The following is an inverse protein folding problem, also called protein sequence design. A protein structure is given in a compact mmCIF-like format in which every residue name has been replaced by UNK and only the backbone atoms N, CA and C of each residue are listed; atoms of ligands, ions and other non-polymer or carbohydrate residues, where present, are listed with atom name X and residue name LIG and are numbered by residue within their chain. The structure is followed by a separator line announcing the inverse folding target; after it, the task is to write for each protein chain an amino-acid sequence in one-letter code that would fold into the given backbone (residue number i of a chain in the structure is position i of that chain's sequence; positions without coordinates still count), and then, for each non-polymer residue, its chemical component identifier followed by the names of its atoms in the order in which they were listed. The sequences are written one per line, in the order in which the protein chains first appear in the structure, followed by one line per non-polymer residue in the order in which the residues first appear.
data_IF_349116286252
#
_entry.id   IF_349116286252
#
_cell.length_a   1.000
_cell.length_b   1.000
_cell.length_c   1.000
_cell.angle_alpha   90.00
_cell.angle_beta   90.00
_cell.angle_gamma   90.00
#
_symmetry.space_group_name_H-M   'P 1'
#
loop_
_entity.id
_entity.type
_entity.pdbx_description
1 polymer ?
#
# COMPACT_ATOMS: atom_id res chain seq x y z
N UNK A 1 27.76 -8.38 4.08
CA UNK A 1 26.85 -9.94 3.98
C UNK A 1 25.49 -10.18 3.58
N UNK A 2 24.43 -8.96 3.66
CA UNK A 2 23.10 -9.52 3.28
C UNK A 2 22.50 -10.08 4.32
N UNK A 3 22.88 -10.51 5.59
CA UNK A 3 22.19 -11.18 6.26
C UNK A 3 20.73 -10.68 7.00
N UNK A 4 19.98 -11.42 7.24
CA UNK A 4 18.60 -11.04 7.62
C UNK A 4 18.32 -10.42 9.19
N UNK A 5 17.75 -9.68 9.22
CA UNK A 5 17.71 -8.75 10.81
C UNK A 5 17.77 -10.10 11.74
N UNK A 6 16.86 -11.07 11.34
CA UNK A 6 17.14 -11.94 12.67
C UNK A 6 18.19 -12.86 13.16
N UNK A 7 19.27 -13.01 11.84
CA UNK A 7 20.69 -13.31 11.84
C UNK A 7 21.52 -12.16 12.19
N UNK A 8 21.23 -11.21 12.91
CA UNK A 8 21.72 -9.94 13.11
C UNK A 8 21.22 -9.82 14.83
N UNK A 9 20.13 -10.43 15.20
CA UNK A 9 19.55 -10.51 16.46
C UNK A 9 20.35 -11.67 16.99
N UNK A 10 20.49 -12.42 16.63
CA UNK A 10 21.46 -13.79 16.76
C UNK A 10 22.53 -13.74 17.31
N UNK A 11 23.41 -12.83 16.42
CA UNK A 11 24.83 -12.31 16.84
C UNK A 11 24.90 -11.39 18.17
N UNK A 12 23.65 -10.68 18.58
CA UNK A 12 24.46 -9.70 19.77
C UNK A 12 23.48 -10.17 20.25
N UNK A 13 22.12 -10.49 20.64
CA UNK A 13 21.13 -11.50 21.67
C UNK A 13 21.13 -12.70 21.85
N UNK A 14 21.59 -13.54 21.06
CA UNK A 14 21.97 -15.23 21.06
C UNK A 14 20.34 -15.50 20.54
N UNK A 15 20.80 -16.93 20.47
CA UNK A 15 19.62 -17.75 19.92
C UNK A 15 17.92 -17.98 20.34
N UNK A 16 17.77 -17.22 21.40
CA UNK A 16 16.60 -16.95 22.41
C UNK A 16 15.70 -15.55 21.52
N UNK A 17 16.74 -14.65 22.20
CA UNK A 17 16.62 -13.39 21.04
C UNK A 17 16.24 -13.56 20.02
N UNK A 18 16.35 -13.98 19.01
CA UNK A 18 16.17 -14.66 17.42
C UNK A 18 14.62 -15.03 17.57
N UNK A 19 14.68 -16.15 18.24
CA UNK A 19 13.07 -17.29 18.73
C UNK A 19 11.85 -15.59 18.97
N UNK A 20 12.27 -15.14 20.08
CA UNK A 20 11.28 -14.46 20.57
C UNK A 20 11.15 -13.36 19.25
N UNK A 21 12.15 -12.87 19.07
CA UNK A 21 12.09 -11.40 17.96
C UNK A 21 11.29 -11.76 16.74
N UNK A 22 11.24 -12.68 16.03
CA UNK A 22 10.58 -13.35 14.87
C UNK A 22 8.96 -14.09 15.54
N UNK A 23 9.03 -14.51 15.69
CA UNK A 23 7.51 -14.94 16.77
C UNK A 23 6.77 -13.32 16.89
N UNK A 24 7.37 -12.09 17.70
CA UNK A 24 6.86 -10.85 17.80
C UNK A 24 6.30 -10.62 16.43
N UNK A 25 7.66 -10.36 15.09
CA UNK A 25 7.41 -10.02 13.88
C UNK A 25 6.15 -10.89 12.87
N UNK A 26 6.34 -12.33 13.16
CA UNK A 26 5.16 -12.95 12.80
C UNK A 26 3.78 -12.37 13.36
N UNK A 27 4.24 -12.45 14.53
CA UNK A 27 2.02 -12.09 15.05
C UNK A 27 2.07 -10.89 14.64
N UNK A 28 3.14 -9.62 15.01
CA UNK A 28 2.66 -8.52 14.15
C UNK A 28 2.30 -8.33 12.72
N UNK A 29 3.19 -9.14 12.00
CA UNK A 29 2.60 -8.94 10.86
C UNK A 29 1.36 -9.81 10.40
N UNK A 30 1.14 -10.42 11.16
CA UNK A 30 -0.49 -11.45 10.91
C UNK A 30 -1.90 -9.87 11.24
N UNK A 31 -1.19 -9.38 12.22
CA UNK A 31 -2.56 -7.91 13.29
C UNK A 31 -2.61 -7.02 12.00
N UNK A 32 -1.40 -6.83 11.43
CA UNK A 32 -0.97 -5.68 10.55
C UNK A 32 -1.81 -6.19 8.86
N UNK A 33 -1.56 -7.22 8.67
CA UNK A 33 -2.11 -7.33 7.58
C UNK A 33 -4.05 -7.74 7.79
N UNK A 34 -4.40 -7.92 8.87
CA UNK A 34 -6.05 -8.21 9.07
C UNK A 34 -6.18 -6.73 9.22
N UNK A 35 -5.66 -5.52 9.79
CA UNK A 35 -6.10 -4.38 9.67
C UNK A 35 -5.91 -3.51 8.54
N UNK A 36 -4.87 -4.18 7.69
CA UNK A 36 -4.64 -3.08 5.97
C UNK A 36 -5.78 -3.81 5.35
N UNK A 37 -6.23 -5.29 5.93
CA UNK A 37 -7.12 -5.96 4.52
C UNK A 37 -8.34 -5.47 5.01
N UNK A 38 -9.11 -5.30 6.03
CA UNK A 38 -10.55 -4.43 6.63
C UNK A 38 -10.77 -3.38 5.92
N UNK A 39 -9.59 -2.27 6.33
CA UNK A 39 -9.36 -1.27 5.35
C UNK A 39 -9.34 -0.79 4.30
N UNK A 40 -8.62 -1.67 3.29
CA UNK A 40 -9.17 -1.60 2.04
C UNK A 40 -10.22 -1.95 1.04
N UNK A 41 -11.11 -3.36 2.18
CA UNK A 41 -12.11 -4.24 1.78
C UNK A 41 -13.37 -2.75 2.13
N UNK A 42 -12.84 -1.81 3.09
CA UNK A 42 -13.79 -1.23 3.77
C UNK A 42 -13.76 0.33 2.29
N UNK A 43 -12.55 0.52 2.13
CA UNK A 43 -12.67 1.72 1.16
C UNK A 43 -13.47 1.04 -0.35
N UNK A 44 -12.82 -0.25 -0.68
CA UNK A 44 -13.73 -0.23 -2.07
C UNK A 44 -15.29 -0.97 -1.85
N UNK A 45 -16.10 -0.56 -0.99
CA UNK A 45 -17.38 -1.13 -0.25
C UNK A 45 -17.77 -0.54 -0.92
N UNK A 46 -18.55 -0.65 -1.98
CA UNK A 46 -19.41 0.10 -3.26
C UNK A 46 -21.01 0.51 -2.41
N UNK A 47 -21.34 0.43 -1.07
CA UNK A 47 -22.43 0.38 -0.81
C UNK A 47 -22.27 1.06 0.54
N UNK A 48 -22.90 2.18 0.47
CA UNK A 48 -22.92 3.65 1.96
C UNK A 48 -24.52 2.98 2.47
N UNK A 49 -24.41 2.37 3.75
CA UNK A 49 -25.65 2.97 4.11
C UNK A 49 -25.82 4.29 5.52
N UNK A 50 -26.73 5.45 4.78
CA UNK A 50 -26.77 6.00 5.54
C UNK A 50 -28.44 6.64 5.82
N UNK A 51 -29.05 6.31 6.91
CA UNK A 51 -30.21 6.76 7.52
C UNK A 51 -30.82 5.58 7.37
N UNK A 52 -30.24 4.20 6.90
CA UNK A 52 -31.51 3.08 7.04
C UNK A 52 -30.99 3.11 5.41
N UNK A 53 -30.81 3.62 4.37
CA UNK A 53 -31.10 3.44 2.94
C UNK A 53 -29.89 2.96 2.77
N UNK A 54 -29.99 1.96 1.98
CA UNK A 54 -28.40 1.73 1.12
C UNK A 54 -28.21 2.13 -0.08
N UNK A 55 -27.19 3.04 -0.31
CA UNK A 55 -26.82 3.87 -1.22
C UNK A 55 -25.53 3.21 -2.36
N UNK A 56 -25.57 2.83 -3.62
CA UNK A 56 -24.45 2.83 -4.25
C UNK A 56 -23.64 3.58 -4.39
N UNK A 57 -22.39 3.33 -4.11
CA UNK A 57 -21.41 4.58 -4.41
C UNK A 57 -20.23 4.28 -4.95
N UNK A 58 -20.91 4.40 -6.74
CA UNK A 58 -20.16 3.96 -7.87
C UNK A 58 -18.57 4.30 -7.88
N UNK A 59 -18.24 5.68 -7.22
CA UNK A 59 -16.46 5.91 -7.29
C UNK A 59 -15.99 4.98 -6.20
N UNK A 60 -16.89 4.58 -5.00
CA UNK A 60 -15.80 3.85 -4.16
C UNK A 60 -15.62 1.74 -5.29
N UNK A 61 -16.88 1.32 -5.88
CA UNK A 61 -16.55 0.60 -6.73
C UNK A 61 -15.69 0.26 -7.84
N UNK A 62 -15.45 1.70 -8.71
CA UNK A 62 -14.08 2.28 -9.66
C UNK A 62 -13.03 2.14 -8.91
N UNK A 63 -12.83 2.72 -7.78
CA UNK A 63 -11.61 2.50 -6.84
C UNK A 63 -11.13 1.24 -6.62
N UNK A 64 -12.13 0.06 -6.45
CA UNK A 64 -11.71 -1.25 -6.26
C UNK A 64 -11.47 -1.68 -7.76
N UNK A 65 -11.99 -1.58 -8.55
CA UNK A 65 -11.96 -2.32 -10.23
C UNK A 65 -10.21 -1.29 -10.59
N UNK A 66 -10.31 -0.34 -10.42
CA UNK A 66 -8.95 0.58 -10.80
C UNK A 66 -7.55 -0.48 -9.89
N UNK A 67 -7.69 -0.64 -9.03
CA UNK A 67 -7.10 -1.54 -7.85
C UNK A 67 -6.42 -2.81 -8.49
N UNK A 68 -7.96 -3.60 -8.65
CA UNK A 68 -7.75 -5.11 -9.72
C UNK A 68 -6.92 -4.67 -10.88
N UNK A 69 -7.46 -3.66 -11.94
CA UNK A 69 -6.63 -3.58 -13.15
C UNK A 69 -5.45 -2.72 -13.08
N UNK A 70 -5.10 -2.16 -12.03
CA UNK A 70 -3.72 -1.57 -11.94
C UNK A 70 -2.76 -3.27 -11.36
N UNK A 71 -3.05 -4.06 -10.76
CA UNK A 71 -2.37 -5.12 -10.21
C UNK A 71 -2.09 -6.14 -11.65
N UNK A 72 -3.04 -6.47 -12.64
CA UNK A 72 -2.78 -7.11 -13.43
C UNK A 72 -2.03 -6.44 -14.36
N UNK A 73 -2.03 -5.24 -14.41
CA UNK A 73 -1.11 -4.74 -15.59
C UNK A 73 0.08 -4.55 -14.81
N UNK A 74 -0.01 -4.68 -13.43
CA UNK A 74 2.00 -4.47 -13.16
C UNK A 74 2.78 -6.19 -13.51
N UNK A 75 1.31 -7.38 -13.21
CA UNK A 75 1.64 -8.53 -13.40
C UNK A 75 2.07 -8.59 -15.25
N UNK A 76 1.32 -7.62 -15.66
CA UNK A 76 1.48 -7.73 -17.54
C UNK A 76 3.25 -7.16 -17.84
N UNK A 77 2.84 -5.94 -17.00
CA UNK A 77 4.50 -5.13 -17.22
C UNK A 77 5.79 -6.18 -16.49
N UNK A 78 5.46 -6.91 -15.72
CA UNK A 78 6.84 -7.45 -15.40
C UNK A 78 6.98 -8.58 -16.83
N UNK A 79 6.08 -9.03 -17.14
CA UNK A 79 6.23 -10.01 -18.68
C UNK A 79 7.01 -9.60 -19.29
N UNK A 80 6.56 -8.62 -19.75
CA UNK A 80 6.76 -7.44 -20.55
C UNK A 80 8.64 -7.03 -20.57
N UNK A 81 8.38 -6.29 -19.60
CA UNK A 81 9.77 -6.17 -19.17
C UNK A 81 10.54 -7.72 -18.84
N UNK A 82 10.78 -8.53 -18.69
CA UNK A 82 11.30 -9.75 -18.57
C UNK A 82 11.46 -10.50 -20.22
N UNK A 83 10.27 -9.96 -21.25
CA UNK A 83 10.77 -10.14 -22.14
C UNK A 83 11.49 -10.25 -23.58
N UNK A 84 11.30 -8.27 -23.30
CA UNK A 84 11.68 -7.56 -23.51
C UNK A 84 12.93 -6.53 -23.37
N UNK A 85 12.92 -6.48 -22.24
CA UNK A 85 14.63 -5.88 -21.55
C UNK A 85 14.47 -4.48 -21.05
N UNK A 86 13.35 -4.07 -21.08
CA UNK A 86 12.64 -2.74 -21.17
C UNK A 86 13.85 -2.21 -20.58
N UNK A 87 14.55 -0.86 -20.64
CA UNK A 87 15.11 -0.45 -19.88
C UNK A 87 14.61 1.19 -20.04
N UNK A 88 15.26 2.14 -18.86
CA UNK A 88 15.37 3.54 -18.81
C UNK A 88 14.16 4.33 -19.70
N UNK A 89 14.04 5.28 -20.53
CA UNK A 89 12.34 6.26 -20.21
C UNK A 89 11.22 5.45 -21.22
N UNK A 90 11.83 4.15 -21.87
CA UNK A 90 10.87 3.27 -22.51
C UNK A 90 9.72 2.23 -21.59
N UNK A 91 10.69 2.02 -20.35
CA UNK A 91 9.94 1.58 -19.56
C UNK A 91 9.00 2.00 -18.38
N UNK A 92 9.00 3.26 -18.07
CA UNK A 92 8.36 4.44 -17.67
C UNK A 92 7.08 5.25 -18.81
N UNK A 93 7.25 4.85 -19.84
CA UNK A 93 5.95 5.32 -20.75
C UNK A 93 5.98 4.49 -20.47
N UNK A 94 6.39 2.84 -20.82
CA UNK A 94 5.04 1.83 -20.50
C UNK A 94 4.08 2.00 -19.72
N UNK A 95 5.03 1.97 -18.46
CA UNK A 95 4.38 1.78 -17.14
C UNK A 95 3.38 2.95 -16.65
N UNK A 96 3.85 4.48 -17.29
CA UNK A 96 2.73 5.25 -17.22
C UNK A 96 1.60 4.89 -17.90
N UNK A 97 1.74 4.35 -19.41
CA UNK A 97 0.13 3.70 -20.03
C UNK A 97 -0.69 2.72 -19.51
N UNK A 98 0.09 2.21 -18.92
CA UNK A 98 -0.65 1.19 -17.81
C UNK A 98 -1.49 1.67 -16.77
N UNK A 99 -0.75 2.22 -16.17
CA UNK A 99 -1.54 3.39 -15.49
C UNK A 99 -2.66 3.92 -15.97
N UNK A 100 -2.69 4.66 -16.39
CA UNK A 100 -3.70 5.53 -17.47
C UNK A 100 -4.94 4.63 -17.75
N UNK A 101 -4.05 3.26 -18.46
CA UNK A 101 -5.12 1.87 -18.72
C UNK A 101 -5.93 1.71 -17.53
N UNK A 102 -5.68 1.48 -16.72
CA UNK A 102 -5.84 0.52 -15.50
C UNK A 102 -6.89 2.41 -14.87
N UNK A 103 -6.80 2.96 -14.62
CA UNK A 103 -7.75 4.31 -14.74
C UNK A 103 -9.04 4.31 -15.50
N UNK A 104 -9.12 4.22 -17.05
CA UNK A 104 -9.78 4.47 -17.77
C UNK A 104 -10.70 3.18 -17.70
N UNK A 105 -10.05 1.95 -17.46
CA UNK A 105 -11.17 0.52 -17.66
C UNK A 105 -12.00 0.60 -16.09
N UNK A 106 -10.69 1.06 -15.16
CA UNK A 106 -11.53 1.07 -13.34
C UNK A 106 -12.45 1.78 -13.52
N UNK A 107 -12.67 3.01 -14.50
CA UNK A 107 -13.92 4.26 -14.26
C UNK A 107 -14.99 3.64 -15.06
N UNK A 108 -14.65 2.68 -16.10
CA UNK A 108 -16.03 2.39 -16.99
C UNK A 108 -16.53 1.43 -16.79
N UNK A 109 -15.69 0.57 -15.81
CA UNK A 109 -16.34 -1.09 -15.22
C UNK A 109 -16.74 -1.22 -13.85
N UNK A 110 -17.19 -0.29 -13.12
CA UNK A 110 -17.06 -0.54 -12.14
C UNK A 110 -17.61 -1.36 -10.86
N UNK A 111 -16.82 -2.69 -10.27
CA UNK A 111 -17.44 -3.57 -10.02
C UNK A 111 -17.68 -3.32 -8.19
N UNK A 112 -19.32 -3.27 -8.41
CA UNK A 112 -19.85 -3.03 -7.18
C UNK A 112 -20.30 -4.04 -5.94
N UNK A 113 -19.30 -4.48 -5.05
CA UNK A 113 -19.29 -5.28 -4.69
C UNK A 113 -19.60 -5.30 -2.74
N UNK A 114 -19.96 -5.47 -2.00
CA UNK A 114 -19.80 -5.27 -0.40
C UNK A 114 -18.45 -5.92 -0.01
N UNK A 115 -18.41 -5.32 1.22
CA UNK A 115 -17.20 -5.40 2.35
C UNK A 115 -16.92 -6.18 2.49
N UNK A 116 -17.86 -7.65 3.20
CA UNK A 116 -17.42 -9.11 3.03
C UNK A 116 -17.08 -9.65 1.66
N UNK A 117 -17.20 -9.49 0.25
CA UNK A 117 -16.70 -10.03 -0.58
C UNK A 117 -15.37 -9.60 -1.05
N UNK A 118 -15.29 -7.88 -1.03
CA UNK A 118 -14.15 -7.33 -1.09
C UNK A 118 -12.59 -7.94 -0.07
N UNK A 119 -13.23 -8.17 1.12
CA UNK A 119 -12.37 -8.79 2.17
C UNK A 119 -12.03 -10.12 1.62
N UNK A 120 -12.79 -10.97 0.98
CA UNK A 120 -12.13 -12.54 0.88
C UNK A 120 -10.85 -12.09 -0.73
N UNK A 121 -11.40 -11.55 -1.63
CA UNK A 121 -10.47 -10.86 -2.81
C UNK A 121 -9.37 -10.51 -2.16
N UNK A 122 -9.41 -9.49 -1.19
CA UNK A 122 -8.16 -8.97 -0.76
C UNK A 122 -7.19 -10.22 0.10
N UNK A 123 -7.71 -11.23 0.49
CA UNK A 123 -6.96 -11.90 1.16
C UNK A 123 -6.61 -12.79 0.22
N UNK A 124 -7.48 -13.53 -0.76
CA UNK A 124 -7.12 -14.46 -1.76
C UNK A 124 -6.15 -13.50 -2.76
N UNK A 125 -5.85 -12.41 -2.33
CA UNK A 125 -4.91 -11.62 -3.47
C UNK A 125 -3.52 -11.75 -2.16
N UNK A 126 -3.29 -11.25 -1.17
CA UNK A 126 -2.40 -11.71 -0.13
C UNK A 126 -1.78 -12.73 -0.18
N UNK A 127 -2.42 -13.98 0.01
CA UNK A 127 -2.05 -15.27 -0.85
C UNK A 127 -1.38 -15.94 -2.07
N UNK A 128 -1.77 -15.29 -3.09
CA UNK A 128 -0.77 -14.95 -3.92
C UNK A 128 0.51 -14.49 -4.40
N UNK A 129 -0.07 -13.08 -3.81
CA UNK A 129 0.70 -11.86 -3.18
C UNK A 129 2.57 -12.38 -2.86
N UNK A 130 2.22 -13.34 -1.34
CA UNK A 130 3.30 -13.88 -0.79
C UNK A 130 3.59 -15.11 -1.53
N UNK A 131 2.93 -16.07 -2.31
CA UNK A 131 3.35 -17.09 -3.17
C UNK A 131 4.15 -16.74 -4.46
N UNK A 132 3.84 -15.91 -5.00
CA UNK A 132 4.80 -15.48 -6.77
C UNK A 132 5.79 -14.55 -6.24
N UNK A 133 6.48 -15.02 -7.13
CA UNK A 133 8.37 -14.64 -7.29
C UNK A 133 8.11 -12.81 -7.29
N UNK A 134 8.91 -12.46 -6.42
CA UNK A 134 9.00 -10.83 -6.45
C UNK A 134 9.27 -10.30 -7.55
N UNK A 135 9.70 -10.48 -8.73
CA UNK A 135 10.07 -9.96 -9.73
C UNK A 135 8.79 -9.82 -10.49
N UNK A 136 7.64 -11.21 -10.77
CA UNK A 136 6.56 -11.08 -11.42
C UNK A 136 4.90 -9.77 -10.88
N UNK A 137 5.14 -9.76 -9.17
CA UNK A 137 4.43 -9.13 -9.13
C UNK A 137 4.83 -8.08 -8.15
N UNK A 138 5.74 -8.07 -7.49
CA UNK A 138 5.83 -6.71 -6.39
C UNK A 138 6.62 -5.73 -7.11
N UNK A 139 7.84 -6.19 -7.88
CA UNK A 139 8.91 -4.93 -8.72
C UNK A 139 8.01 -3.92 -9.23
N UNK A 140 7.31 -4.98 -10.45
CA UNK A 140 6.66 -4.35 -11.29
C UNK A 140 5.76 -3.32 -10.88
N UNK A 141 4.66 -3.70 -9.81
CA UNK A 141 3.71 -2.59 -8.97
C UNK A 141 4.27 -1.88 -8.22
N UNK A 142 5.38 -1.94 -7.69
CA UNK A 142 6.35 -0.75 -7.09
C UNK A 142 6.87 0.06 -7.56
N UNK A 143 7.25 0.02 -8.71
CA UNK A 143 7.59 0.72 -10.28
C UNK A 143 6.28 1.52 -10.26
N UNK A 144 5.55 0.97 -11.29
CA UNK A 144 4.61 1.68 -11.19
C UNK A 144 3.89 2.83 -10.71
N UNK A 145 3.85 2.51 -8.93
CA UNK A 145 3.15 2.85 -7.63
C UNK A 145 3.98 4.54 -7.31
N UNK A 146 5.05 3.98 -7.62
CA UNK A 146 6.32 5.35 -7.35
C UNK A 146 5.85 6.47 -8.51
N UNK A 147 5.55 6.21 -9.57
CA UNK A 147 4.67 7.28 -10.83
C UNK A 147 3.49 7.71 -9.91
N UNK A 148 2.49 6.58 -10.35
CA UNK A 148 1.29 7.39 -9.05
C UNK A 148 1.21 7.85 -8.01
N UNK A 149 2.21 8.17 -7.34
CA UNK A 149 2.87 8.47 -5.84
C UNK A 149 2.83 10.32 -6.36
N UNK A 150 3.99 9.90 -6.99
CA UNK A 150 4.68 11.62 -7.26
C UNK A 150 3.56 12.25 -8.15
N UNK A 151 2.42 11.64 -8.98
CA UNK A 151 1.76 12.40 -10.07
C UNK A 151 0.31 12.61 -8.78
N UNK A 152 0.11 11.70 -8.01
CA UNK A 152 -0.95 12.54 -7.22
C UNK A 152 -0.42 13.37 -6.24
N UNK A 153 0.40 13.42 -5.43
CA UNK A 153 1.63 14.47 -4.78
C UNK A 153 1.42 16.04 -5.75
N UNK A 154 1.67 15.62 -6.81
CA UNK A 154 1.31 17.01 -7.84
C UNK A 154 0.44 17.72 -8.46
N UNK A 155 -0.35 16.84 -8.47
CA UNK A 155 -2.16 16.79 -8.78
C UNK A 155 -3.02 17.36 -7.40
N UNK A 156 -2.42 16.89 -6.00
CA UNK A 156 -2.60 17.35 -4.91
C UNK A 156 -2.04 18.69 -4.76
N UNK A 157 -1.05 19.33 -4.92
CA UNK A 157 -0.46 20.80 -5.15
C UNK A 157 -1.03 21.56 -5.84
N UNK A 158 -1.11 21.08 -7.27
CA UNK A 158 -1.83 22.04 -8.36
C UNK A 158 -3.44 22.31 -7.52
N UNK A 159 -3.93 20.89 -7.34
CA UNK A 159 -5.29 20.86 -7.03
C UNK A 159 -5.79 22.14 -6.12
N UNK A 160 -4.71 22.06 -5.04
CA UNK A 160 -4.66 23.28 -4.17
C UNK A 160 -4.58 24.38 -4.61
N UNK A 161 -4.13 25.08 -5.66
CA UNK A 161 -3.08 26.08 -5.77
C UNK A 161 -4.15 26.84 -6.47
N UNK A 162 -5.08 26.34 -7.53
CA UNK A 162 -5.84 26.55 -8.11
C UNK A 162 -7.58 26.53 -7.62
N UNK A 163 -7.78 25.71 -6.59
CA UNK A 163 -9.18 25.83 -5.88
C UNK A 163 -9.18 26.42 -4.79
N UNK A 164 -7.66 27.02 -4.39
CA UNK A 164 -7.88 28.15 -3.43
C UNK A 164 -8.76 28.35 -2.31
N UNK A 165 -8.93 26.65 -1.43
CA UNK A 165 -9.76 26.80 -0.84
C UNK A 165 -9.89 27.63 0.41
N UNK A 166 -10.47 28.16 1.03
CA UNK A 166 -10.46 29.03 2.02
C UNK A 166 -10.37 28.41 3.43
N UNK A 167 -9.38 28.36 4.32
CA UNK A 167 -8.55 27.36 5.22
C UNK A 167 -9.36 27.99 6.27
N UNK A 168 -10.48 27.79 6.71
CA UNK A 168 -11.43 28.40 8.28
C UNK A 168 -10.86 27.26 9.07
N UNK A 169 -10.09 26.76 9.44
CA UNK A 169 -9.58 25.94 10.61
C UNK A 169 -9.55 26.24 11.59
N UNK A 170 -9.92 26.16 12.87
CA UNK A 170 -9.69 26.77 13.95
C UNK A 170 -8.84 26.76 14.59
N UNK A 171 -7.62 27.72 15.05
CA UNK A 171 -6.80 27.37 15.75
C UNK A 171 -6.74 26.26 16.41
N UNK A 172 -7.68 26.38 17.46
CA UNK A 172 -7.85 25.12 18.55
C UNK A 172 -9.06 24.84 18.29
N UNK A 173 -9.45 22.82 18.19
CA UNK A 173 -10.27 22.17 18.16
C UNK A 173 -10.69 21.51 19.40
N UNK A 174 -10.41 21.83 20.21
CA UNK A 174 -10.30 21.35 21.87
C UNK A 174 -9.63 19.46 21.40
N UNK A 175 -9.58 19.29 22.56
CA UNK A 175 -9.06 18.04 23.45
C UNK A 175 -9.90 16.60 22.93
N UNK A 176 -11.43 17.20 22.25
CA UNK A 176 -12.45 16.15 22.28
C UNK A 176 -12.88 16.29 20.43
N UNK A 177 -12.93 15.88 19.67
CA UNK A 177 -13.32 15.64 18.47
C UNK A 177 -14.70 15.27 18.51
N UNK A 178 -15.63 15.01 17.99
CA UNK A 178 -17.49 14.62 17.93
C UNK A 178 -17.63 13.26 17.43
N UNK A 179 -16.39 13.56 16.28
CA UNK A 179 -16.71 12.23 15.43
C UNK A 179 -14.97 10.97 15.70
N UNK A 180 -14.22 11.80 16.19
CA UNK A 180 -12.84 10.60 16.47
C UNK A 180 -12.70 10.48 17.84
N UNK A 181 -13.57 10.86 19.15
CA UNK A 181 -13.07 10.97 20.65
C UNK A 181 -11.86 11.91 20.92
N UNK A 182 -11.63 11.71 22.09
CA UNK A 182 -10.44 12.30 22.82
C UNK A 182 -9.39 12.02 22.06
N UNK A 183 -8.20 12.76 22.14
CA UNK A 183 -7.05 12.85 21.52
C UNK A 183 -6.46 12.18 22.21
N UNK A 184 -6.30 11.85 23.41
CA UNK A 184 -6.18 11.12 23.94
C UNK A 184 -6.79 9.65 24.42
N UNK A 185 -6.51 8.09 23.95
CA UNK A 185 -5.15 7.47 23.51
C UNK A 185 -4.91 7.92 21.81
N UNK A 186 -5.58 8.21 21.02
CA UNK A 186 -5.70 8.72 19.38
C UNK A 186 -3.73 8.67 19.38
N UNK A 187 -3.25 9.36 19.98
CA UNK A 187 -2.33 10.83 19.99
C UNK A 187 -1.41 9.34 20.20
N UNK A 188 -1.45 8.53 20.91
CA UNK A 188 -0.66 7.38 21.21
C UNK A 188 -0.27 5.82 19.84
N UNK A 189 -1.82 6.11 19.21
CA UNK A 189 -1.90 5.37 17.81
C UNK A 189 -1.10 6.05 16.87
N UNK A 190 -1.20 7.98 16.88
CA UNK A 190 -0.78 8.38 15.25
C UNK A 190 0.98 8.22 15.83
N UNK A 191 1.21 8.50 17.04
CA UNK A 191 2.58 8.54 17.01
C UNK A 191 3.28 7.27 17.14
N UNK A 192 1.79 6.15 16.89
CA UNK A 192 3.06 4.58 16.80
C UNK A 192 3.09 4.73 15.66
N UNK A 193 2.26 5.03 14.40
CA UNK A 193 2.18 4.75 12.89
C UNK A 193 3.90 5.92 12.63
N UNK A 194 4.29 7.11 13.51
CA UNK A 194 5.26 7.41 12.68
C UNK A 194 6.43 7.51 13.58
N UNK A 195 6.44 6.29 14.67
CA UNK A 195 7.84 5.72 15.99
C UNK A 195 7.75 4.71 14.60
N UNK A 196 6.87 3.53 14.83
CA UNK A 196 6.61 2.42 13.69
C UNK A 196 7.32 2.60 11.88
N UNK A 197 7.42 4.03 11.36
CA UNK A 197 8.47 4.37 11.10
C UNK A 197 9.70 3.71 10.82
N UNK A 198 10.32 3.43 11.93
CA UNK A 198 11.36 2.74 12.28
C UNK A 198 11.63 1.33 11.65
N UNK A 199 10.29 0.67 11.97
CA UNK A 199 10.09 -0.90 11.49
C UNK A 199 10.22 -1.00 10.17
N UNK A 200 9.57 -0.12 9.47
CA UNK A 200 9.82 0.06 8.21
C UNK A 200 11.52 -0.27 7.34
N UNK A 201 12.04 0.96 7.93
CA UNK A 201 13.57 0.51 8.00
C UNK A 201 14.07 -0.57 7.70
N UNK A 202 13.76 -1.88 9.07
CA UNK A 202 13.79 -2.59 10.01
C UNK A 202 13.66 -3.65 8.86
N UNK A 203 12.07 -3.44 8.27
CA UNK A 203 11.90 -4.53 7.36
C UNK A 203 12.16 -4.20 5.74
N UNK A 204 11.93 -3.23 5.32
CA UNK A 204 12.68 -2.62 3.87
C UNK A 204 14.02 -3.12 3.81
N UNK A 205 14.71 -3.32 4.79
CA UNK A 205 16.71 -3.77 5.02
C UNK A 205 16.48 -5.54 4.40
N UNK A 206 15.11 -6.14 4.87
CA UNK A 206 15.27 -7.33 4.38
C UNK A 206 14.83 -7.46 3.19
N UNK A 207 14.36 -6.53 2.13
CA UNK A 207 14.19 -6.34 0.59
C UNK A 207 15.26 -5.80 -0.02
N UNK A 208 15.47 -4.99 0.63
CA UNK A 208 17.04 -4.05 -0.48
C UNK A 208 17.77 -4.89 -0.44
N UNK A 209 18.53 -5.80 1.07
CA UNK A 209 19.72 -6.74 0.76
C UNK A 209 19.53 -8.04 -0.29
N UNK A 210 18.10 -8.09 -1.04
CA UNK A 210 17.86 -9.59 -1.65
C UNK A 210 17.62 -9.04 -3.09
N UNK A 211 17.51 -7.65 -2.97
CA UNK A 211 17.55 -6.72 -4.45
C UNK A 211 19.17 -6.37 -4.94
N UNK A 212 20.10 -6.25 -4.08
CA UNK A 212 21.52 -5.53 -4.33
C UNK A 212 22.94 -6.74 -4.20
N UNK A 213 23.31 -6.98 -5.88
CA UNK A 213 24.57 -8.14 -5.85
C UNK A 213 25.67 -7.84 -4.81
N UNK A 214 25.91 -6.58 -4.56
CA UNK A 214 27.36 -6.08 -3.88
C UNK A 214 27.05 -4.58 -3.54
N UNK A 215 27.91 -4.35 -2.64
CA UNK A 215 28.02 -3.10 -1.85
C UNK A 215 27.92 -1.62 -2.86
N UNK A 216 28.80 -2.04 -3.88
CA UNK A 216 28.51 -0.84 -5.01
C UNK A 216 27.36 -0.71 -5.84
N UNK A 217 26.69 -1.48 -6.02
CA UNK A 217 25.09 -1.38 -6.32
C UNK A 217 24.25 -0.86 -5.44
N UNK A 218 24.32 -0.39 -4.86
CA UNK A 218 23.59 -0.02 -3.52
C UNK A 218 23.40 1.77 -3.77
N UNK A 219 24.13 1.97 -4.53
CA UNK A 219 23.72 3.77 -4.61
C UNK A 219 22.93 3.74 -6.26
#
# INVERSE_FOLDING_TARGET
EGKSMGMIIEKYIGKFGRKIFLLFCWLFTLIVIAAFADMVAGTFNAYAVAGGQTTVVSTNGSAGTVSIMFMVFAVVFGLIQKKFNLSGWKEAVVGIAFIVASFVIGNFCPIILGKEAWSYITFVYIFFAAVMPMWLMKQPRDYMTTFMFIAMIVGAALGLVVAHPSMNLPVYTGFNNAKLGTMFPILFVTVACGAVSGFHSLVSSGTSSKTVENEKDML
#
